data_IF_609263681570
#
_entry.id   IF_609263681570
#
_cell.length_a   1.000
_cell.length_b   1.000
_cell.length_c   1.000
_cell.angle_alpha   90.00
_cell.angle_beta   90.00
_cell.angle_gamma   90.00
#
_symmetry.space_group_name_H-M   'P 1'
#
loop_
_entity.id
_entity.type
_entity.pdbx_description
1 polymer ?
#
# COMPACT_ATOMS: atom_id res chain seq x y z
N UNK A 1 -34.29 13.31 -3.13
CA UNK A 1 -35.98 12.55 -3.66
C UNK A 1 -35.99 11.52 -2.78
N UNK A 2 -37.22 11.27 -2.07
CA UNK A 2 -38.03 10.15 -1.24
C UNK A 2 -37.96 9.41 -2.32
N UNK A 3 -37.73 7.75 -1.80
CA UNK A 3 -38.24 6.88 -2.43
C UNK A 3 -39.38 6.69 -2.46
N UNK A 4 -40.39 6.36 -3.65
CA UNK A 4 -42.13 6.15 -3.51
C UNK A 4 -41.91 4.54 -2.81
N UNK A 5 -43.04 4.67 -1.84
CA UNK A 5 -43.35 3.57 -1.16
C UNK A 5 -43.10 2.22 -1.59
N UNK A 6 -42.05 1.39 -0.64
CA UNK A 6 -41.97 -0.06 -0.94
C UNK A 6 -43.03 -1.08 -1.07
N UNK A 7 -43.69 -0.80 -2.05
CA UNK A 7 -45.55 -2.03 -1.76
C UNK A 7 -45.95 -1.95 -0.76
N UNK A 8 -46.27 -0.75 0.13
CA UNK A 8 -46.63 -0.48 1.00
C UNK A 8 -46.71 -1.15 2.56
N UNK A 9 -45.21 -2.02 2.02
CA UNK A 9 -45.31 -2.85 3.66
C UNK A 9 -45.10 -2.00 4.78
N UNK A 10 -44.00 -0.71 5.01
CA UNK A 10 -44.41 -0.16 5.81
C UNK A 10 -45.74 0.21 6.52
N UNK A 11 -46.99 0.62 5.71
CA UNK A 11 -47.89 0.96 6.35
C UNK A 11 -48.79 -0.54 7.56
N UNK A 12 -49.15 -1.58 6.24
CA UNK A 12 -49.12 -2.72 6.94
C UNK A 12 -48.43 -3.39 8.01
N UNK A 13 -47.58 -2.71 8.68
CA UNK A 13 -46.84 -3.12 9.62
C UNK A 13 -47.06 -2.49 10.55
N UNK A 14 -47.03 -1.00 10.62
CA UNK A 14 -47.48 0.02 11.62
C UNK A 14 -49.06 -0.16 12.33
N UNK A 15 -50.25 -1.02 11.13
CA UNK A 15 -51.18 -1.34 12.25
C UNK A 15 -51.45 -2.42 13.09
N UNK A 16 -49.91 -3.14 13.23
CA UNK A 16 -49.55 -4.13 14.37
C UNK A 16 -48.98 -3.50 15.33
N UNK A 17 -48.23 -2.35 15.31
CA UNK A 17 -47.65 -1.91 16.39
C UNK A 17 -48.46 -0.59 17.50
N UNK A 18 -48.59 -0.67 18.59
CA UNK A 18 -48.79 -0.09 19.68
C UNK A 18 -48.98 1.31 19.48
N UNK A 19 -50.31 2.59 19.92
CA UNK A 19 -50.36 3.74 19.66
C UNK A 19 -49.39 4.17 19.98
N UNK A 20 -48.57 5.08 18.89
CA UNK A 20 -47.10 5.71 18.93
C UNK A 20 -46.27 5.53 18.09
N UNK A 21 -45.61 4.50 17.82
CA UNK A 21 -44.44 3.71 17.41
C UNK A 21 -45.14 3.48 15.41
N UNK A 22 -44.45 4.28 14.90
CA UNK A 22 -44.27 4.60 13.13
C UNK A 22 -43.12 3.74 12.46
N UNK A 23 -43.21 3.17 11.79
CA UNK A 23 -42.38 2.69 10.81
C UNK A 23 -41.23 3.71 9.93
N UNK A 24 -42.02 5.24 10.17
CA UNK A 24 -41.52 5.97 9.38
C UNK A 24 -40.63 6.92 9.92
N UNK A 25 -40.07 6.70 10.91
CA UNK A 25 -39.05 7.39 11.50
C UNK A 25 -37.29 6.51 11.18
N UNK A 26 -37.80 4.99 11.10
CA UNK A 26 -36.86 3.99 11.05
C UNK A 26 -36.87 4.29 9.59
N UNK A 27 -37.46 4.33 8.61
CA UNK A 27 -37.11 4.81 7.27
C UNK A 27 -36.07 6.26 6.66
N UNK A 28 -36.23 6.81 7.87
CA UNK A 28 -35.56 8.35 7.65
C UNK A 28 -34.35 8.12 8.55
N UNK A 29 -33.96 7.25 8.79
CA UNK A 29 -32.83 6.94 9.91
C UNK A 29 -31.53 5.75 8.86
N UNK A 30 -32.25 5.39 7.78
CA UNK A 30 -31.07 4.49 7.11
C UNK A 30 -30.61 4.38 5.94
N UNK A 31 -31.00 5.90 5.37
CA UNK A 31 -30.19 5.94 4.05
C UNK A 31 -29.30 7.24 4.08
N UNK A 32 -28.38 7.10 5.14
CA UNK A 32 -27.03 8.01 5.20
C UNK A 32 -25.76 7.45 5.08
N UNK A 33 -25.47 6.53 4.20
CA UNK A 33 -23.90 5.95 4.17
C UNK A 33 -23.69 6.17 3.13
N UNK A 34 -23.06 7.59 2.51
CA UNK A 34 -21.82 7.24 1.26
C UNK A 34 -20.48 6.95 1.97
N UNK A 35 -20.40 6.13 1.59
CA UNK A 35 -18.81 5.21 1.72
C UNK A 35 -18.00 5.67 0.35
N UNK A 36 -16.82 6.99 0.23
CA UNK A 36 -16.45 7.56 -0.57
C UNK A 36 -14.87 7.08 -0.29
N UNK A 37 -14.70 5.95 0.17
CA UNK A 37 -13.04 5.58 0.18
C UNK A 37 -12.00 5.53 -1.37
N UNK A 38 -11.49 7.06 -1.64
CA UNK A 38 -10.62 7.33 -2.09
C UNK A 38 -9.44 7.55 -1.36
N UNK A 39 -8.96 6.69 -0.56
CA UNK A 39 -7.72 6.23 -0.07
C UNK A 39 -6.14 6.31 -0.78
N UNK A 40 -5.82 7.21 -1.48
CA UNK A 40 -4.45 6.89 -1.89
C UNK A 40 -3.48 7.56 -1.03
N UNK A 41 -3.24 6.67 -0.59
CA UNK A 41 -1.80 6.74 0.85
C UNK A 41 -0.28 7.06 0.01
N UNK A 42 -0.50 7.78 -0.81
CA UNK A 42 0.99 8.35 -0.97
C UNK A 42 2.43 8.16 -0.09
N UNK A 43 3.22 7.35 0.52
CA UNK A 43 3.84 7.42 1.48
C UNK A 43 5.51 7.86 1.07
N UNK A 44 5.87 8.75 1.23
CA UNK A 44 7.31 9.60 0.70
C UNK A 44 8.35 9.15 1.82
N UNK A 45 8.76 8.01 1.60
CA UNK A 45 9.70 7.73 3.10
C UNK A 45 11.62 8.05 1.74
N UNK A 46 11.66 8.82 2.66
CA UNK A 46 13.30 9.59 2.32
C UNK A 46 14.36 8.61 3.01
N UNK A 47 15.17 8.18 2.20
CA UNK A 47 15.90 7.23 2.75
C UNK A 47 17.50 7.53 2.38
N UNK A 48 18.64 7.51 3.11
CA UNK A 48 20.06 7.49 2.50
C UNK A 48 20.56 6.60 2.78
N UNK A 49 21.10 5.36 1.88
CA UNK A 49 21.79 4.27 1.41
C UNK A 49 22.92 4.72 0.77
N UNK A 50 23.91 4.48 1.60
CA UNK A 50 25.75 3.81 1.30
C UNK A 50 25.57 2.36 1.04
N UNK A 51 25.96 2.39 -0.21
CA UNK A 51 26.07 1.39 -1.21
C UNK A 51 27.36 1.00 -1.58
N UNK A 52 28.09 -0.37 -1.32
CA UNK A 52 29.61 -0.61 -2.25
C UNK A 52 29.00 -1.13 -3.82
N UNK A 53 29.50 -0.52 -4.76
CA UNK A 53 29.27 -0.85 -5.89
C UNK A 53 30.85 -0.88 -6.55
N UNK A 54 31.16 -1.70 -7.88
CA UNK A 54 31.86 -2.08 -8.38
C UNK A 54 31.73 -1.72 -9.77
N UNK A 55 32.81 -1.27 -10.25
CA UNK A 55 33.01 -1.00 -11.63
C UNK A 55 33.01 -2.35 -12.50
N UNK A 56 31.82 -2.51 -13.49
CA UNK A 56 31.99 -4.02 -14.34
C UNK A 56 32.71 -4.04 -15.52
N UNK A 57 31.97 -2.82 -15.97
CA UNK A 57 32.82 -2.03 -17.44
C UNK A 57 33.03 -0.92 -18.08
N UNK A 58 33.92 -0.58 -18.84
CA UNK A 58 34.28 0.66 -19.10
C UNK A 58 33.66 0.75 -20.68
N UNK A 59 32.62 1.61 -21.03
CA UNK A 59 31.82 1.62 -22.44
C UNK A 59 33.14 2.47 -23.27
N UNK A 60 32.83 1.92 -24.90
CA UNK A 60 33.92 2.60 -25.52
C UNK A 60 34.24 3.93 -25.65
N UNK A 61 32.98 4.76 -25.36
CA UNK A 61 32.97 6.35 -24.24
C UNK A 61 33.73 6.84 -23.40
N UNK A 62 34.03 6.05 -23.17
CA UNK A 62 34.65 5.95 -21.65
C UNK A 62 34.04 6.47 -20.19
N UNK A 63 32.78 5.99 -20.40
CA UNK A 63 31.77 5.84 -19.67
C UNK A 63 31.54 4.47 -18.57
N UNK A 64 31.89 4.55 -17.19
CA UNK A 64 31.70 3.45 -16.80
C UNK A 64 30.09 2.46 -16.08
N UNK A 65 30.05 1.54 -16.28
CA UNK A 65 29.07 0.61 -16.24
C UNK A 65 29.29 0.64 -14.71
N UNK A 66 28.95 0.41 -13.26
CA UNK A 66 28.47 0.43 -11.94
C UNK A 66 27.94 -0.85 -11.90
N UNK A 67 27.91 -1.78 -10.86
CA UNK A 67 27.09 -3.11 -10.28
C UNK A 67 27.05 -2.92 -8.74
N UNK A 68 26.27 -2.45 -8.09
CA UNK A 68 26.58 -3.35 -6.56
C UNK A 68 25.41 -3.57 -5.77
N UNK A 69 25.78 -5.31 -5.13
CA UNK A 69 24.89 -5.94 -4.62
C UNK A 69 25.34 -5.95 -3.21
N UNK A 70 24.21 -5.48 -1.92
CA UNK A 70 24.71 -5.32 -0.63
C UNK A 70 23.44 -6.18 0.14
N UNK A 71 23.67 -7.46 0.74
CA UNK A 71 22.51 -8.05 1.65
C UNK A 71 22.89 -7.93 3.04
N UNK A 72 21.74 -7.23 3.58
CA UNK A 72 21.90 -6.91 4.95
C UNK A 72 21.09 -7.80 5.79
N UNK A 73 20.75 -8.25 6.61
CA UNK A 73 19.74 -8.85 7.61
C UNK A 73 19.66 -7.94 9.09
N UNK A 74 18.47 -8.13 8.64
CA UNK A 74 17.58 -7.01 9.78
C UNK A 74 16.57 -8.13 10.71
N UNK A 75 16.10 -8.20 11.96
CA UNK A 75 15.53 -8.84 12.66
C UNK A 75 14.90 -10.46 12.19
N UNK A 76 16.24 -11.08 10.98
CA UNK A 76 15.60 -12.37 10.68
C UNK A 76 15.28 -11.87 9.38
N UNK A 77 14.77 -10.89 8.66
CA UNK A 77 14.62 -10.38 7.54
C UNK A 77 15.73 -10.42 6.83
N UNK A 78 15.71 -11.11 5.41
CA UNK A 78 16.88 -10.61 4.40
C UNK A 78 16.55 -9.62 3.54
N UNK A 79 17.33 -8.62 3.41
CA UNK A 79 17.01 -7.39 2.53
C UNK A 79 17.94 -7.64 1.76
N UNK A 80 17.77 -7.26 0.52
CA UNK A 80 18.77 -7.39 -0.80
C UNK A 80 18.43 -6.02 -1.44
N UNK A 81 19.90 -5.24 -1.36
CA UNK A 81 20.13 -4.30 -2.40
C UNK A 81 20.76 -3.99 -3.73
N UNK A 82 20.61 -3.80 -4.54
CA UNK A 82 20.95 -3.76 -5.65
C UNK A 82 20.76 -2.57 -6.24
N UNK A 83 22.28 -2.04 -6.92
CA UNK A 83 22.31 -0.95 -7.86
C UNK A 83 22.56 -0.96 -8.87
N UNK A 84 22.27 -0.36 -10.31
CA UNK A 84 22.97 -0.34 -11.38
C UNK A 84 22.94 0.85 -11.83
N UNK A 85 24.22 1.21 -12.73
CA UNK A 85 23.76 2.74 -13.62
C UNK A 85 24.99 2.95 -14.40
N UNK A 86 24.93 4.01 -14.85
CA UNK A 86 26.54 4.61 -15.67
C UNK A 86 26.57 5.74 -15.29
N UNK A 87 28.33 6.21 -14.96
CA UNK A 87 28.83 6.95 -14.99
C UNK A 87 30.29 7.41 -15.39
N UNK A 88 30.26 8.71 -15.45
CA UNK A 88 31.37 9.19 -15.84
C UNK A 88 32.77 9.41 -14.76
N UNK A 89 33.87 8.62 -15.45
CA UNK A 89 35.11 8.76 -14.27
C UNK A 89 34.99 9.99 -13.33
N UNK A 90 34.95 11.54 -13.96
CA UNK A 90 35.19 12.57 -13.46
C UNK A 90 34.11 12.65 -12.41
N UNK A 91 32.98 12.40 -12.31
CA UNK A 91 32.19 12.22 -11.29
C UNK A 91 32.09 11.29 -9.96
N UNK A 92 33.47 10.39 -10.01
CA UNK A 92 34.05 9.85 -8.84
C UNK A 92 34.75 10.83 -7.98
N UNK A 93 34.39 10.84 -6.94
CA UNK A 93 35.69 11.38 -5.74
C UNK A 93 37.06 11.48 -5.01
N UNK A 94 37.22 12.25 -5.13
CA UNK A 94 38.70 11.49 -4.58
C UNK A 94 38.51 10.92 -3.00
N UNK A 95 37.74 10.03 -2.70
CA UNK A 95 37.07 9.33 -1.77
C UNK A 95 36.92 8.16 -2.65
N UNK A 96 36.01 8.21 -3.56
CA UNK A 96 35.68 6.93 -4.10
C UNK A 96 34.39 7.02 -3.74
N UNK A 97 33.65 8.00 -3.49
CA UNK A 97 31.89 7.92 -3.66
C UNK A 97 31.15 8.88 -4.73
N UNK A 98 30.58 8.07 -5.29
CA UNK A 98 29.29 8.65 -5.91
C UNK A 98 28.15 9.40 -5.18
N UNK A 99 27.48 10.22 -5.93
CA UNK A 99 26.07 10.79 -5.44
C UNK A 99 25.52 10.40 -6.69
N UNK A 100 23.91 10.31 -5.75
CA UNK A 100 22.95 9.42 -7.04
C UNK A 100 22.98 10.14 -7.96
N UNK A 101 22.70 11.42 -7.49
CA UNK A 101 22.60 12.67 -8.74
C UNK A 101 23.31 12.63 -9.79
N UNK A 102 24.41 11.91 -9.88
CA UNK A 102 25.40 11.64 -10.89
C UNK A 102 25.75 10.23 -11.60
N UNK A 103 24.50 9.78 -10.74
CA UNK A 103 24.58 8.16 -11.69
C UNK A 103 23.53 8.56 -12.88
N UNK A 104 23.39 8.17 -14.20
CA UNK A 104 22.89 7.93 -15.16
C UNK A 104 22.14 6.80 -15.70
N UNK A 105 20.60 6.81 -15.43
CA UNK A 105 20.16 5.63 -15.46
C UNK A 105 19.81 4.64 -14.18
N UNK A 106 20.53 5.39 -12.93
CA UNK A 106 20.15 4.24 -11.95
C UNK A 106 18.90 3.40 -12.20
N UNK A 107 19.15 2.20 -11.60
CA UNK A 107 18.26 1.72 -11.45
C UNK A 107 18.77 0.89 -9.55
N UNK A 108 17.53 1.09 -9.07
CA UNK A 108 18.00 0.90 -7.48
C UNK A 108 16.57 -0.15 -7.12
N UNK A 109 17.21 -1.20 -6.89
CA UNK A 109 15.83 -2.63 -5.77
C UNK A 109 16.15 -2.46 -4.84
N UNK A 110 15.37 -2.36 -3.88
CA UNK A 110 15.10 -2.60 -2.04
C UNK A 110 14.33 -3.58 -2.04
N UNK A 111 14.64 -5.14 -1.68
CA UNK A 111 13.14 -5.85 -1.36
C UNK A 111 14.23 -6.99 -0.30
N UNK A 112 12.59 -7.61 0.41
CA UNK A 112 13.41 -8.31 1.29
C UNK A 112 13.32 -9.84 0.52
N UNK A 113 14.04 -10.71 1.12
CA UNK A 113 13.66 -11.82 0.93
C UNK A 113 13.19 -12.83 1.90
N UNK A 114 11.64 -12.18 1.98
CA UNK A 114 10.77 -12.85 3.55
C UNK A 114 10.09 -13.98 3.10
N UNK A 115 10.07 -15.33 4.43
CA UNK A 115 8.74 -15.83 4.43
C UNK A 115 7.69 -15.30 4.56
N UNK A 116 6.74 -15.63 3.40
CA UNK A 116 5.40 -15.27 3.17
C UNK A 116 5.28 -15.44 5.17
N UNK A 117 4.49 -14.08 5.63
CA UNK A 117 4.56 -14.36 6.78
C UNK A 117 2.41 -14.60 6.25
N UNK A 118 2.38 -16.09 6.15
CA UNK A 118 0.44 -16.37 5.58
C UNK A 118 -0.62 -15.35 6.53
N UNK A 119 -0.96 -14.76 5.67
CA UNK A 119 -2.08 -13.93 6.19
C UNK A 119 -2.90 -14.71 7.08
N UNK A 120 -2.74 -13.90 8.38
CA UNK A 120 -3.45 -14.93 9.51
C UNK A 120 -4.97 -14.81 8.75
N UNK A 121 -6.01 -15.81 8.14
CA UNK A 121 -6.85 -15.51 7.75
C UNK A 121 -8.11 -15.35 8.90
N UNK A 122 -8.63 -14.57 9.18
CA UNK A 122 -9.78 -14.14 10.31
C UNK A 122 -10.43 -15.18 10.12
N UNK A 123 -10.59 -15.35 11.78
CA UNK A 123 -11.21 -16.42 11.54
C UNK A 123 -12.53 -16.31 11.53
N UNK A 124 -12.90 -17.67 11.14
CA UNK A 124 -14.51 -17.68 10.60
C UNK A 124 -15.69 -17.04 11.10
N UNK A 125 -15.30 -16.79 12.79
CA UNK A 125 -16.36 -16.11 13.48
C UNK A 125 -16.69 -14.62 13.02
N UNK A 126 -16.04 -13.52 12.27
CA UNK A 126 -16.34 -12.87 11.74
C UNK A 126 -17.64 -12.21 11.04
N UNK A 127 -17.64 -13.10 10.29
CA UNK A 127 -18.82 -13.37 9.29
C UNK A 127 -19.74 -14.34 9.62
N UNK A 128 -20.10 -14.55 11.01
CA UNK A 128 -21.38 -15.06 11.54
C UNK A 128 -21.66 -13.78 12.58
N UNK A 129 -20.80 -13.13 13.15
CA UNK A 129 -21.53 -11.62 13.66
C UNK A 129 -22.34 -10.65 12.55
N UNK A 130 -21.26 -10.55 11.52
CA UNK A 130 -22.68 -10.03 10.19
C UNK A 130 -24.04 -10.56 9.83
N UNK A 131 -23.68 -12.03 9.98
CA UNK A 131 -25.28 -12.46 9.72
C UNK A 131 -26.51 -12.54 11.00
N UNK A 132 -25.42 -12.18 12.17
CA UNK A 132 -26.67 -12.31 13.27
C UNK A 132 -27.48 -11.06 13.65
N UNK A 133 -26.38 -10.50 14.09
CA UNK A 133 -26.64 -8.70 14.11
C UNK A 133 -26.91 -7.89 12.77
N UNK A 134 -27.28 -7.49 11.72
CA UNK A 134 -27.69 -6.35 10.48
C UNK A 134 -28.77 -6.08 11.27
N UNK A 135 -28.51 -5.06 12.51
CA UNK A 135 -28.62 -3.86 12.82
C UNK A 135 -28.00 -2.77 13.88
#
# INVERSE_FOLDING_TARGET
MALPDLFGIPQRLDERLPDGASMADAVQTSSASSYKGDGSVTRNEQMTLRIAATIVEELPNGVLRLEGQQEVRVNFELRELIVTGYVRPTDISRQNEITYDKIAGARISYGGRGQISDVQQPRYGQQIADVILPF
#
